data_IF_521568446923
#
_entry.id   IF_521568446923
#
_cell.length_a   1.000
_cell.length_b   1.000
_cell.length_c   1.000
_cell.angle_alpha   90.00
_cell.angle_beta   90.00
_cell.angle_gamma   90.00
#
_symmetry.space_group_name_H-M   'P 1'
#
loop_
_entity.id
_entity.type
_entity.pdbx_description
1 polymer ?
#
# COMPACT_ATOMS: atom_id res chain seq x y z
N UNK A 1 -43.21 -23.34 24.42
CA UNK A 1 -41.97 -22.55 24.70
C UNK A 1 -41.21 -22.06 23.17
N UNK A 2 -41.10 -20.61 23.68
CA UNK A 2 -40.95 -19.49 22.28
C UNK A 2 -39.37 -19.79 21.73
N UNK A 3 -39.03 -20.21 20.53
CA UNK A 3 -37.91 -19.96 20.20
C UNK A 3 -38.25 -18.32 19.00
N UNK A 4 -37.64 -17.01 20.05
CA UNK A 4 -37.76 -15.80 19.47
C UNK A 4 -36.71 -15.89 18.38
N UNK A 5 -37.30 -15.69 17.23
CA UNK A 5 -36.72 -14.77 16.06
C UNK A 5 -36.23 -12.93 16.10
N UNK A 6 -34.92 -13.39 16.26
CA UNK A 6 -34.82 -11.53 16.51
C UNK A 6 -35.23 -11.09 14.77
N UNK A 7 -36.06 -10.56 14.87
CA UNK A 7 -35.71 -9.59 13.50
C UNK A 7 -35.52 -8.29 14.09
N UNK A 8 -34.39 -8.19 13.13
CA UNK A 8 -33.60 -6.71 13.06
C UNK A 8 -34.72 -5.86 12.66
N UNK A 9 -35.56 -5.20 12.68
CA UNK A 9 -35.92 -4.34 12.23
C UNK A 9 -35.76 -3.47 11.47
N UNK A 10 -35.58 -3.62 10.05
CA UNK A 10 -35.12 -2.68 8.90
C UNK A 10 -36.05 -1.22 9.55
N UNK A 11 -35.58 -0.49 9.90
CA UNK A 11 -36.18 1.14 10.29
C UNK A 11 -36.25 1.65 8.59
N UNK A 12 -37.39 1.55 7.93
CA UNK A 12 -37.49 2.42 7.02
C UNK A 12 -36.90 3.96 6.79
N UNK A 13 -35.98 4.08 6.14
CA UNK A 13 -35.44 5.63 5.82
C UNK A 13 -35.83 5.78 4.79
N UNK A 14 -36.72 7.02 4.42
CA UNK A 14 -37.62 7.51 3.62
C UNK A 14 -36.53 7.69 2.78
N UNK A 15 -37.22 6.76 1.30
CA UNK A 15 -36.14 6.98 0.13
C UNK A 15 -37.25 8.18 -0.38
N UNK A 16 -36.48 9.64 0.71
CA UNK A 16 -36.71 10.94 -0.60
C UNK A 16 -35.17 11.25 -1.86
N UNK A 17 -35.51 12.04 -2.66
CA UNK A 17 -34.80 11.85 -3.84
C UNK A 17 -33.15 11.92 -3.02
N UNK A 18 -32.34 10.80 -3.75
CA UNK A 18 -30.26 10.66 -3.11
C UNK A 18 -30.30 12.10 -3.41
N UNK A 19 -30.68 13.15 -2.33
CA UNK A 19 -29.46 14.25 -1.88
C UNK A 19 -28.55 13.56 -1.75
N UNK A 20 -27.42 13.09 -2.50
CA UNK A 20 -25.61 12.69 -2.23
C UNK A 20 -25.15 13.87 -2.20
N UNK A 21 -24.25 13.93 -1.35
CA UNK A 21 -22.99 15.07 -1.66
C UNK A 21 -22.09 14.67 -0.34
N UNK A 22 -20.88 15.62 -0.31
CA UNK A 22 -19.78 15.58 0.70
C UNK A 22 -20.35 15.76 2.23
N UNK A 23 -21.55 16.22 2.32
CA UNK A 23 -22.42 16.26 3.46
C UNK A 23 -22.55 15.05 3.93
N UNK A 24 -23.63 14.56 3.05
CA UNK A 24 -23.72 12.88 3.42
C UNK A 24 -23.21 11.78 3.69
N UNK A 25 -21.78 12.04 3.01
CA UNK A 25 -20.39 11.02 3.10
C UNK A 25 -20.23 11.43 4.25
N UNK A 26 -19.85 12.76 4.72
CA UNK A 26 -19.05 13.08 6.30
C UNK A 26 -20.11 12.37 7.21
N UNK A 27 -21.53 12.84 7.03
CA UNK A 27 -22.50 11.90 8.44
C UNK A 27 -21.98 10.58 8.04
N UNK A 28 -22.51 9.64 7.09
CA UNK A 28 -21.76 8.55 6.90
C UNK A 28 -21.01 8.06 7.34
N UNK A 29 -19.36 8.63 7.12
CA UNK A 29 -18.46 8.31 7.90
C UNK A 29 -18.07 8.59 9.11
N UNK A 30 -18.49 9.64 9.77
CA UNK A 30 -18.49 9.38 11.43
C UNK A 30 -19.44 9.04 11.93
N UNK A 31 -20.68 8.44 11.40
CA UNK A 31 -21.02 6.93 12.14
C UNK A 31 -20.89 5.95 11.94
N UNK A 32 -19.59 5.90 10.97
CA UNK A 32 -19.08 4.34 10.89
C UNK A 32 -18.37 3.67 11.76
N UNK A 33 -18.50 2.42 12.28
CA UNK A 33 -17.81 1.93 13.04
C UNK A 33 -16.50 1.33 12.23
N UNK A 34 -15.52 1.25 12.81
CA UNK A 34 -14.22 0.42 11.53
C UNK A 34 -14.04 -0.67 10.71
N UNK A 35 -15.36 -1.68 11.09
CA UNK A 35 -15.73 -2.70 10.43
C UNK A 35 -17.20 -2.99 9.85
N UNK A 36 -17.79 -1.60 9.99
CA UNK A 36 -18.85 -1.83 9.32
C UNK A 36 -19.16 -0.81 8.53
N UNK A 37 -18.45 -0.54 7.84
CA UNK A 37 -18.20 0.86 7.22
C UNK A 37 -18.73 0.52 5.54
N UNK A 38 -20.30 1.07 4.95
CA UNK A 38 -20.52 0.81 3.92
C UNK A 38 -19.83 1.89 3.14
N UNK A 39 -18.45 1.33 3.14
CA UNK A 39 -17.34 2.25 2.24
C UNK A 39 -17.90 2.71 0.98
N UNK A 40 -18.51 1.42 0.06
CA UNK A 40 -18.86 1.62 -1.51
C UNK A 40 -20.14 2.89 -1.39
N UNK A 41 -20.86 2.65 -0.13
CA UNK A 41 -21.52 3.55 -0.07
C UNK A 41 -21.35 5.13 -0.10
N UNK A 42 -20.25 5.55 0.65
CA UNK A 42 -19.51 6.67 0.84
C UNK A 42 -18.74 7.38 -0.45
N UNK A 43 -18.01 6.34 -1.29
CA UNK A 43 -18.30 6.49 -2.67
C UNK A 43 -19.53 6.84 -3.57
N UNK A 44 -20.26 5.84 -3.18
CA UNK A 44 -21.55 6.16 -4.23
C UNK A 44 -22.35 7.76 -3.71
N UNK A 45 -21.75 8.14 -2.98
CA UNK A 45 -22.49 9.56 -2.38
C UNK A 45 -21.81 10.78 -3.11
N UNK A 46 -20.84 10.88 -3.41
CA UNK A 46 -19.81 12.17 -4.19
C UNK A 46 -19.40 11.59 -5.53
N UNK A 47 -20.17 10.72 -6.24
CA UNK A 47 -19.59 10.46 -7.55
C UNK A 47 -20.24 10.80 -8.79
N UNK A 48 -21.08 11.52 -8.51
CA UNK A 48 -22.12 12.39 -9.20
C UNK A 48 -21.37 13.65 -9.04
N UNK A 49 -21.02 14.42 -8.17
CA UNK A 49 -20.29 15.43 -8.50
C UNK A 49 -19.05 15.73 -7.86
N UNK A 50 -17.37 15.44 -8.47
CA UNK A 50 -16.43 15.13 -8.09
C UNK A 50 -15.89 16.64 -8.04
N UNK A 51 -16.66 17.61 -8.42
CA UNK A 51 -15.75 19.09 -8.09
C UNK A 51 -16.70 19.35 -6.98
N UNK A 52 -17.43 18.76 -5.97
CA UNK A 52 -17.73 19.62 -4.89
C UNK A 52 -16.81 19.13 -3.89
N UNK A 53 -16.77 20.21 -3.27
CA UNK A 53 -15.72 21.07 -2.29
C UNK A 53 -15.83 19.78 -1.20
N UNK A 54 -14.34 19.43 -0.90
CA UNK A 54 -14.27 18.14 -0.17
C UNK A 54 -14.47 16.99 -0.97
N UNK A 55 -15.05 16.55 -2.07
CA UNK A 55 -15.17 15.48 -2.60
C UNK A 55 -13.92 14.26 -2.54
N UNK A 56 -12.93 15.23 -3.04
CA UNK A 56 -11.18 14.54 -2.67
C UNK A 56 -10.71 14.27 -1.14
N UNK A 57 -11.48 14.85 -0.36
CA UNK A 57 -11.51 14.31 1.24
C UNK A 57 -12.16 13.01 1.30
N UNK A 58 -13.43 12.62 0.89
CA UNK A 58 -14.09 11.68 0.87
C UNK A 58 -13.26 10.37 0.11
N UNK A 59 -13.22 10.46 -1.14
CA UNK A 59 -11.85 9.65 -2.00
C UNK A 59 -10.95 9.43 -0.93
N UNK A 60 -10.54 9.91 -0.76
CA UNK A 60 -9.26 10.00 0.45
C UNK A 60 -9.56 9.09 1.57
N UNK A 61 -10.41 9.34 1.94
CA UNK A 61 -10.54 8.23 3.05
C UNK A 61 -11.84 6.95 2.57
N UNK A 62 -12.19 7.20 1.75
CA UNK A 62 -12.43 5.10 0.85
C UNK A 62 -11.59 4.87 0.37
N UNK A 63 -9.78 5.29 0.14
CA UNK A 63 -8.71 4.84 -0.15
C UNK A 63 -7.80 4.27 1.03
N UNK A 64 -7.99 4.67 2.27
CA UNK A 64 -7.77 4.44 3.47
C UNK A 64 -8.10 2.95 4.15
N UNK A 65 -9.70 3.26 3.96
CA UNK A 65 -10.75 2.10 4.61
C UNK A 65 -11.41 1.26 3.82
N UNK A 66 -11.35 1.64 2.80
CA UNK A 66 -11.78 0.49 1.72
C UNK A 66 -11.15 -1.20 1.23
N UNK A 67 -11.51 -1.87 0.63
CA UNK A 67 -10.88 -3.49 0.49
C UNK A 67 -10.72 -2.71 -1.18
N UNK A 68 -10.46 -3.97 -1.60
CA UNK A 68 -9.72 -4.40 -2.79
C UNK A 68 -11.05 -3.70 -4.09
N UNK A 69 -12.51 -3.99 -3.77
CA UNK A 69 -13.39 -3.44 -4.60
C UNK A 69 -13.10 -1.67 -4.93
N UNK A 70 -13.28 -1.76 -3.64
CA UNK A 70 -13.35 -0.48 -3.50
C UNK A 70 -12.30 0.48 -4.07
N UNK A 71 -11.17 0.46 -3.85
CA UNK A 71 -10.08 0.90 -4.17
C UNK A 71 -9.90 0.71 -5.70
N UNK A 72 -10.70 -0.18 -6.21
CA UNK A 72 -10.61 -0.31 -7.57
C UNK A 72 -11.66 0.28 -7.96
N UNK A 73 -12.59 0.61 -7.68
CA UNK A 73 -13.34 1.65 -8.30
C UNK A 73 -13.22 3.38 -8.11
N UNK A 74 -12.29 2.77 -6.81
CA UNK A 74 -11.52 5.30 -7.14
C UNK A 74 -10.82 5.44 -7.98
N UNK A 75 -10.11 4.00 -8.47
CA UNK A 75 -9.33 4.31 -10.29
C UNK A 75 -9.66 4.48 -11.22
N UNK A 76 -11.27 4.05 -11.07
CA UNK A 76 -12.37 4.59 -12.38
C UNK A 76 -12.81 5.72 -11.98
N UNK A 77 -12.58 6.78 -11.06
CA UNK A 77 -12.78 7.89 -10.98
C UNK A 77 -11.91 8.92 -10.58
N UNK A 78 -10.42 8.64 -9.67
CA UNK A 78 -9.75 9.21 -9.44
C UNK A 78 -8.81 10.64 -10.66
N UNK A 79 -8.91 9.77 -12.10
CA UNK A 79 -9.01 10.57 -13.03
C UNK A 79 -9.75 11.77 -13.54
N UNK A 80 -11.00 12.28 -12.37
CA UNK A 80 -11.74 13.24 -12.72
C UNK A 80 -12.10 14.17 -12.34
N UNK A 81 -11.53 13.72 -11.01
CA UNK A 81 -11.46 14.92 -9.66
C UNK A 81 -10.49 15.84 -10.40
N UNK A 82 -11.02 16.98 -9.70
CA UNK A 82 -9.58 18.19 -9.96
C UNK A 82 -8.01 17.49 -9.63
N UNK A 83 -7.01 18.41 -10.24
CA UNK A 83 -5.59 17.46 -9.74
C UNK A 83 -5.46 18.18 -8.48
N UNK A 84 -4.99 17.00 -7.96
CA UNK A 84 -4.52 16.74 -6.65
C UNK A 84 -3.50 15.78 -6.33
N UNK A 85 -1.94 16.21 -6.25
CA UNK A 85 -1.22 15.46 -6.21
C UNK A 85 -0.93 14.46 -4.86
N UNK A 86 -1.74 15.06 -3.62
CA UNK A 86 -1.47 14.35 -2.14
C UNK A 86 -2.05 13.24 -2.29
N UNK A 87 -3.23 13.53 -2.57
CA UNK A 87 -4.40 12.47 -3.10
C UNK A 87 -3.79 11.41 -4.12
N UNK A 88 -3.14 11.32 -5.10
CA UNK A 88 -2.86 10.87 -6.08
C UNK A 88 -1.45 9.88 -5.28
N UNK A 89 -0.85 10.74 -4.09
CA UNK A 89 0.63 9.96 -3.59
C UNK A 89 0.05 9.28 -2.63
N UNK A 90 -1.58 9.21 -1.30
CA UNK A 90 -1.94 8.76 -1.23
C UNK A 90 -2.39 7.39 -1.77
N UNK A 91 -3.28 7.73 -2.93
CA UNK A 91 -3.32 6.57 -3.71
C UNK A 91 -2.85 5.21 -3.95
N UNK A 92 -1.15 5.84 -4.85
CA UNK A 92 -0.14 5.09 -5.10
C UNK A 92 0.25 4.40 -3.81
N UNK A 93 0.18 5.02 -2.95
CA UNK A 93 0.94 4.34 -1.98
C UNK A 93 0.29 3.34 -1.35
N UNK A 94 -0.98 3.59 -1.03
CA UNK A 94 -2.18 2.26 -0.31
C UNK A 94 -1.92 0.99 -1.55
N UNK A 95 -1.90 1.58 -2.74
CA UNK A 95 -2.07 0.31 -3.99
C UNK A 95 -0.91 -0.57 -3.51
N UNK A 96 0.42 -0.12 -3.27
CA UNK A 96 1.73 -0.76 -3.16
C UNK A 96 1.20 -1.69 -1.89
N UNK A 97 0.37 -1.36 -1.28
CA UNK A 97 0.24 -2.05 0.32
C UNK A 97 -0.60 -3.21 0.31
N UNK A 98 -1.45 -2.60 -0.58
CA UNK A 98 -3.42 -3.46 -0.50
C UNK A 98 -4.03 -3.70 -2.44
N UNK A 99 -2.65 -3.17 -3.04
CA UNK A 99 -3.31 -3.41 -4.40
C UNK A 99 -2.75 -4.33 -5.49
N UNK A 100 -3.22 -4.67 -6.27
CA UNK A 100 -2.31 -5.38 -7.34
C UNK A 100 -1.34 -4.90 -7.85
N UNK A 101 -0.01 -5.81 -8.58
CA UNK A 101 1.02 -4.57 -9.26
C UNK A 101 0.49 -4.05 -10.95
N UNK A 102 -0.69 -5.02 -11.31
CA UNK A 102 -1.00 -4.04 -13.12
C UNK A 102 -2.00 -3.38 -12.46
N UNK A 103 -2.48 -2.95 -11.28
CA UNK A 103 -3.21 -1.22 -10.89
C UNK A 103 -1.97 -0.41 -11.18
N UNK A 104 -1.26 -0.84 -10.19
CA UNK A 104 -0.36 0.22 -10.11
C UNK A 104 0.38 0.94 -11.63
N UNK A 105 0.93 -0.69 -12.07
CA UNK A 105 1.34 -0.06 -13.85
C UNK A 105 0.18 0.63 -14.45
N UNK A 106 -1.19 0.00 -14.35
CA UNK A 106 -1.76 1.06 -15.01
C UNK A 106 -1.82 2.80 -14.71
N UNK A 107 -1.84 2.71 -13.06
CA UNK A 107 -1.41 4.14 -12.70
C UNK A 107 -0.48 5.01 -13.22
N UNK A 108 0.83 4.53 -13.57
CA UNK A 108 1.67 4.58 -13.70
C UNK A 108 1.78 5.06 -15.43
N UNK A 109 1.47 4.42 -16.18
CA UNK A 109 1.04 4.63 -17.52
C UNK A 109 0.04 5.93 -17.81
N UNK A 110 -0.77 6.14 -17.22
CA UNK A 110 -1.60 7.44 -17.07
C UNK A 110 -0.80 9.20 -16.52
N UNK A 111 0.04 8.56 -15.59
CA UNK A 111 0.71 9.55 -15.05
C UNK A 111 1.88 10.77 -15.85
N UNK A 112 1.55 11.74 -15.57
CA UNK A 112 2.86 12.62 -15.88
C UNK A 112 3.98 12.39 -15.35
N UNK A 113 4.44 12.97 -16.39
CA UNK A 113 6.33 12.76 -15.68
C UNK A 113 6.44 13.96 -14.35
N UNK A 114 7.03 13.25 -13.24
CA UNK A 114 6.92 14.31 -12.03
C UNK A 114 7.13 13.43 -10.46
N UNK A 115 6.83 13.86 -9.30
CA UNK A 115 7.02 13.55 -8.10
C UNK A 115 6.05 12.42 -8.04
N UNK A 116 4.70 12.76 -8.56
CA UNK A 116 3.68 11.20 -8.22
C UNK A 116 4.32 9.97 -9.13
N UNK A 117 4.92 10.45 -10.34
CA UNK A 117 5.14 8.92 -11.24
C UNK A 117 6.07 8.71 -11.02
N UNK A 118 7.14 9.31 -10.28
CA UNK A 118 8.60 9.02 -9.33
C UNK A 118 8.02 8.26 -8.25
N UNK A 119 7.30 8.29 -7.32
CA UNK A 119 7.02 7.89 -6.27
C UNK A 119 5.91 6.52 -6.48
N UNK A 120 5.01 6.72 -7.39
CA UNK A 120 4.29 5.52 -8.53
C UNK A 120 5.26 4.08 -8.76
N UNK A 121 6.30 4.51 -9.37
CA UNK A 121 7.21 3.83 -9.93
C UNK A 121 8.38 2.98 -8.89
N UNK A 122 8.47 4.12 -7.96
CA UNK A 122 9.11 3.64 -6.93
C UNK A 122 8.61 2.59 -5.94
N UNK A 123 7.20 2.52 -5.84
CA UNK A 123 6.79 2.01 -5.26
C UNK A 123 6.48 0.58 -5.90
N UNK A 124 6.08 0.22 -7.25
CA UNK A 124 6.10 -0.58 -8.23
C UNK A 124 7.37 -1.38 -7.79
N UNK A 125 8.69 -1.16 -7.71
CA UNK A 125 9.80 -1.56 -7.38
C UNK A 125 9.99 -2.32 -6.15
N UNK A 126 8.84 -1.34 -5.01
CA UNK A 126 9.33 -2.33 -3.86
C UNK A 126 8.00 -3.14 -3.83
N UNK A 127 6.70 -3.36 -4.40
CA UNK A 127 5.95 -4.16 -4.58
C UNK A 127 6.70 -5.60 -5.18
N UNK A 128 7.23 -5.23 -6.63
CA UNK A 128 7.61 -6.24 -6.81
C UNK A 128 9.31 -7.28 -6.19
N UNK A 129 9.80 -6.18 -5.26
CA UNK A 129 10.99 -6.73 -4.61
C UNK A 129 10.18 -7.50 -2.90
N UNK A 130 9.16 -6.75 -2.50
CA UNK A 130 8.47 -7.78 -1.42
C UNK A 130 7.95 -9.10 -1.35
N UNK A 131 7.16 -9.44 -3.19
CA UNK A 131 6.44 -10.51 -3.37
C UNK A 131 7.13 -11.19 -3.85
N UNK A 132 9.19 -10.67 -4.42
CA UNK A 132 10.40 -11.98 -4.40
C UNK A 132 10.20 -12.59 -3.33
N UNK A 133 10.46 -12.09 -1.99
CA UNK A 133 11.00 -12.29 -0.78
C UNK A 133 9.63 -13.00 0.15
N UNK A 134 8.55 -12.18 -0.10
CA UNK A 134 7.48 -12.82 0.45
C UNK A 134 5.93 -14.17 -0.12
N UNK A 135 6.45 -13.98 -1.15
CA UNK A 135 5.71 -15.22 -1.96
C UNK A 135 6.23 -16.53 -1.60
N UNK A 136 5.72 -17.59 -1.06
CA UNK A 136 6.26 -18.69 -0.94
C UNK A 136 6.01 -19.94 -1.85
N UNK A 137 5.33 -19.38 -3.37
CA UNK A 137 5.04 -19.97 -4.40
C UNK A 137 6.37 -20.65 -4.88
N UNK A 138 7.34 -19.05 -4.60
CA UNK A 138 8.72 -18.75 -5.54
C UNK A 138 9.60 -19.86 -5.74
N UNK A 139 10.49 -20.61 -6.85
CA UNK A 139 11.53 -21.38 -6.63
C UNK A 139 12.87 -19.48 -6.58
N UNK A 140 13.93 -20.61 -6.36
CA UNK A 140 15.14 -19.19 -6.33
C UNK A 140 15.08 -18.66 -7.53
N UNK A 141 15.14 -19.04 -8.97
CA UNK A 141 15.32 -18.73 -10.05
C UNK A 141 13.83 -17.42 -10.42
N UNK A 142 12.80 -17.78 -10.23
CA UNK A 142 11.97 -16.95 -10.18
C UNK A 142 11.80 -15.23 -8.99
N UNK A 143 12.29 -15.73 -7.66
CA UNK A 143 12.67 -14.88 -6.82
C UNK A 143 13.78 -14.05 -7.82
N UNK A 144 15.21 -14.39 -8.30
CA UNK A 144 16.47 -13.69 -8.58
C UNK A 144 15.60 -12.90 -10.08
N UNK A 145 15.00 -13.09 -10.72
CA UNK A 145 14.23 -12.43 -11.50
C UNK A 145 13.32 -11.43 -11.34
N UNK A 146 12.48 -11.75 -10.36
CA UNK A 146 11.86 -10.63 -9.48
C UNK A 146 12.69 -9.84 -8.68
N UNK A 147 13.55 -9.92 -8.33
CA UNK A 147 14.57 -8.99 -7.68
C UNK A 147 15.45 -7.91 -8.55
N UNK A 148 15.47 -8.50 -9.93
CA UNK A 148 16.48 -8.07 -11.29
C UNK A 148 15.69 -7.47 -11.71
N UNK A 149 13.88 -7.34 -11.97
CA UNK A 149 13.21 -6.78 -12.66
C UNK A 149 12.54 -5.60 -11.10
N UNK A 150 12.59 -5.32 -10.22
CA UNK A 150 12.58 -4.46 -9.37
C UNK A 150 14.07 -3.85 -9.48
N UNK A 151 15.47 -4.20 -9.20
CA UNK A 151 16.51 -3.57 -9.91
C UNK A 151 16.57 -2.84 -10.93
N UNK A 152 15.67 -3.31 -12.16
CA UNK A 152 15.92 -2.98 -13.55
C UNK A 152 14.73 -1.37 -13.44
N UNK A 153 13.63 -1.15 -12.61
CA UNK A 153 12.64 0.03 -12.45
C UNK A 153 13.51 1.13 -11.76
N UNK A 154 14.37 0.55 -10.39
CA UNK A 154 15.27 1.40 -9.55
C UNK A 154 16.15 2.03 -10.78
N UNK A 155 17.02 1.60 -11.10
CA UNK A 155 17.90 1.93 -12.23
C UNK A 155 17.37 3.13 -13.22
N UNK A 156 16.34 3.05 -13.90
CA UNK A 156 15.74 3.73 -14.40
C UNK A 156 15.40 4.75 -13.74
N UNK A 157 15.02 4.77 -12.74
CA UNK A 157 14.55 6.13 -11.70
C UNK A 157 15.49 6.67 -11.60
N UNK A 158 16.49 5.96 -10.92
CA UNK A 158 17.93 6.58 -10.56
C UNK A 158 18.03 7.44 -11.71
N UNK A 159 17.95 7.66 -12.80
CA UNK A 159 18.73 8.22 -14.21
C UNK A 159 17.69 9.25 -14.71
N UNK A 160 16.66 9.54 -14.28
CA UNK A 160 16.00 10.82 -14.21
C UNK A 160 16.14 12.04 -14.01
N UNK A 161 16.21 13.03 -14.62
CA UNK A 161 16.36 14.18 -14.36
C UNK A 161 14.85 14.63 -13.21
N UNK A 162 15.90 15.39 -12.02
CA UNK A 162 14.37 16.14 -11.26
C UNK A 162 14.44 15.02 -10.47
N UNK A 163 14.87 13.99 -9.76
CA UNK A 163 14.30 12.95 -9.10
C UNK A 163 14.18 13.31 -7.87
N UNK A 164 13.04 13.30 -6.99
CA UNK A 164 12.67 14.60 -5.57
C UNK A 164 13.55 13.39 -4.60
N UNK A 165 14.44 14.01 -3.59
CA UNK A 165 16.04 13.93 -2.69
C UNK A 165 14.79 12.68 -2.06
N UNK A 166 13.54 12.16 -1.30
CA UNK A 166 13.12 11.53 -0.66
C UNK A 166 12.87 10.19 -1.51
N UNK A 167 12.71 10.14 -3.18
CA UNK A 167 12.76 9.28 -3.94
C UNK A 167 13.67 8.78 -4.03
N UNK A 168 15.02 9.58 -4.26
CA UNK A 168 16.84 9.19 -4.47
C UNK A 168 16.86 8.38 -2.90
N UNK A 169 16.54 8.84 -1.97
CA UNK A 169 16.88 8.13 -0.63
C UNK A 169 16.45 6.07 -0.53
N UNK A 170 14.97 6.60 -0.97
CA UNK A 170 14.26 5.24 -1.07
C UNK A 170 15.01 4.50 -2.40
N UNK A 171 15.15 5.00 -3.16
CA UNK A 171 15.59 4.28 -4.47
C UNK A 171 16.88 3.39 -3.78
N UNK A 172 17.93 4.65 -3.70
CA UNK A 172 19.16 3.78 -2.62
C UNK A 172 19.13 2.54 -1.94
N UNK A 173 18.67 2.87 -0.61
CA UNK A 173 17.74 2.03 0.36
C UNK A 173 17.46 0.76 -0.22
N UNK A 174 16.16 0.55 -1.23
CA UNK A 174 15.73 -0.17 -1.47
C UNK A 174 16.94 -1.05 -2.62
N UNK A 175 17.82 -0.61 -3.47
CA UNK A 175 18.57 -1.53 -4.00
C UNK A 175 19.46 -1.84 -3.13
N UNK A 176 20.00 -1.15 -2.42
CA UNK A 176 20.96 -2.19 -1.49
C UNK A 176 20.02 -3.11 -0.89
N UNK A 177 19.14 -3.12 -0.24
CA UNK A 177 18.41 -4.50 0.35
C UNK A 177 18.23 -5.33 -0.94
N UNK A 178 17.67 -4.93 -2.27
CA UNK A 178 17.29 -6.28 -2.92
C UNK A 178 18.66 -6.91 -3.61
N UNK A 179 19.84 -6.26 -3.23
CA UNK A 179 21.09 -6.57 -3.63
C UNK A 179 21.86 -7.08 -2.47
N UNK A 180 21.55 -7.38 -1.31
CA UNK A 180 22.60 -7.68 -0.49
C UNK A 180 22.01 -8.42 0.78
N UNK A 181 20.42 -8.20 0.80
CA UNK A 181 19.66 -8.50 1.95
C UNK A 181 18.47 -9.50 1.49
N UNK A 182 18.13 -10.24 0.72
CA UNK A 182 17.60 -10.78 -0.20
C UNK A 182 17.45 -12.64 -0.31
N UNK A 183 16.74 -13.43 -0.02
CA UNK A 183 16.93 -14.79 -0.18
C UNK A 183 17.78 -15.93 -0.79
N UNK A 184 18.54 -15.51 -0.32
CA UNK A 184 20.27 -16.65 -0.89
C UNK A 184 21.21 -15.94 -1.04
N UNK A 185 21.30 -14.51 -0.67
CA UNK A 185 22.33 -13.97 -0.14
C UNK A 185 23.11 -14.82 1.49
N UNK A 186 24.67 -14.26 1.43
CA UNK A 186 25.03 -14.37 3.08
C UNK A 186 24.50 -13.56 4.24
N UNK A 187 23.84 -13.87 5.15
CA UNK A 187 23.34 -13.39 5.69
C UNK A 187 24.28 -12.27 6.33
N UNK A 188 24.66 -10.95 6.72
CA UNK A 188 25.28 -10.03 7.30
C UNK A 188 25.87 -10.35 8.89
N UNK A 189 27.07 -9.85 8.65
CA UNK A 189 27.48 -10.21 9.97
C UNK A 189 26.82 -9.69 11.37
N UNK A 190 26.37 -10.04 12.66
CA UNK A 190 26.42 -9.57 13.18
C UNK A 190 26.90 -10.00 14.80
N UNK A 191 27.39 -9.04 15.10
CA UNK A 191 28.01 -8.61 16.58
C UNK A 191 27.56 -8.10 17.73
N UNK A 192 27.57 -8.91 19.09
CA UNK A 192 27.17 -8.07 20.07
C UNK A 192 27.41 -8.72 21.29
N UNK A 193 27.08 -8.61 22.36
CA UNK A 193 27.19 -8.80 23.57
C UNK A 193 25.68 -9.87 23.68
N UNK A 194 25.79 -11.33 25.27
CA UNK A 194 24.57 -11.94 25.73
C UNK A 194 24.51 -11.29 26.53
N UNK A 195 23.56 -12.00 27.50
CA UNK A 195 23.39 -11.86 28.99
C UNK A 195 24.38 -11.55 30.00
N UNK A 196 24.72 -12.73 29.60
CA UNK A 196 26.21 -12.91 30.29
C UNK A 196 27.63 -11.58 30.08
N UNK A 197 27.87 -11.05 29.31
CA UNK A 197 28.63 -10.04 28.56
C UNK A 197 29.36 -10.44 27.67
N UNK A 198 29.65 -12.11 27.32
CA UNK A 198 30.02 -12.76 26.68
C UNK A 198 30.03 -12.13 24.94
N UNK A 199 30.92 -11.70 24.59
CA UNK A 199 31.05 -11.30 22.98
C UNK A 199 30.19 -12.71 22.05
N UNK A 200 29.15 -11.92 21.32
CA UNK A 200 28.97 -13.36 20.12
C UNK A 200 28.93 -12.84 18.87
N UNK A 201 29.13 -13.60 17.75
CA UNK A 201 29.07 -13.40 16.60
C UNK A 201 28.22 -14.14 15.70
N UNK A 202 27.49 -13.87 14.35
CA UNK A 202 26.41 -14.92 13.86
C UNK A 202 27.41 -15.77 12.97
N UNK A 203 29.20 -15.51 12.79
CA UNK A 203 29.66 -16.56 12.05
C UNK A 203 29.91 -17.66 13.46
N UNK A 204 29.79 -17.88 14.24
CA UNK A 204 30.19 -18.80 15.79
C UNK A 204 29.19 -19.79 14.81
N UNK A 205 27.72 -19.63 14.61
CA UNK A 205 27.34 -20.63 13.93
C UNK A 205 26.88 -21.23 13.01
N UNK A 206 27.92 -21.08 12.20
CA UNK A 206 28.49 -21.81 10.89
C UNK A 206 28.00 -23.17 10.74
N UNK A 207 27.44 -24.04 10.03
CA UNK A 207 27.20 -25.11 10.16
C UNK A 207 25.94 -25.39 11.23
N UNK A 208 25.29 -24.69 11.83
CA UNK A 208 23.90 -24.49 12.11
C UNK A 208 22.94 -24.17 11.26
N UNK A 209 21.25 -24.69 11.53
CA UNK A 209 20.54 -23.46 11.28
C UNK A 209 20.04 -23.17 12.56
N UNK A 210 19.71 -21.41 12.35
CA UNK A 210 19.76 -20.60 12.95
C UNK A 210 18.77 -19.75 12.53
N UNK A 211 18.02 -19.61 13.61
CA UNK A 211 16.20 -18.86 13.74
C UNK A 211 16.97 -17.47 14.67
N UNK A 212 17.28 -16.34 14.01
CA UNK A 212 17.55 -15.25 14.36
C UNK A 212 16.54 -14.27 14.70
N UNK A 213 15.20 -13.85 15.73
CA UNK A 213 14.39 -13.09 16.03
C UNK A 213 14.75 -11.64 16.38
N UNK A 214 14.14 -10.58 16.19
CA UNK A 214 14.27 -9.35 16.85
C UNK A 214 12.82 -9.67 17.74
N UNK A 215 13.32 -8.86 18.42
CA UNK A 215 12.58 -8.48 19.92
C UNK A 215 12.72 -6.96 20.96
N UNK A 216 11.92 -6.58 21.47
CA UNK A 216 11.96 -5.56 22.33
C UNK A 216 11.18 -5.07 23.53
N UNK A 217 11.80 -5.22 24.80
CA UNK A 217 10.81 -4.75 25.54
C UNK A 217 10.59 -3.36 25.64
N UNK A 218 9.17 -3.23 25.74
CA UNK A 218 9.19 -1.35 26.14
C UNK A 218 8.71 -1.08 27.71
#
# INVERSE_FOLDING_TARGET
MMTARLAMAIMGLAIGPLLGGVKDARELISKSKRNDVEVMKVLDLVKSDLNEEGAAEVIGWVIENGFAQERKRVGEVIWKLPKNDQLMLKYVRILSFYGEKEQLEEVIGKLPKGRVHQEARFRLALTVAEDAQRNLTLNNAERAARNQEAKGILEKLEKEEGVNEFVEKWVADLKYKITHLVVGCEAPEIEGVDSEGKKITLSEYRGKVVLLPFWGMW
#
